data_IF_998607327458
#
_entry.id   IF_998607327458
#
_cell.length_a   1.000
_cell.length_b   1.000
_cell.length_c   1.000
_cell.angle_alpha   90.00
_cell.angle_beta   90.00
_cell.angle_gamma   90.00
#
_symmetry.space_group_name_H-M   'P 1'
#
loop_
_entity.id
_entity.type
_entity.pdbx_description
1 polymer ?
#
# COMPACT_ATOMS: atom_id res chain seq x y z
N UNK A 1 -37.14 -22.83 -31.00
CA UNK A 1 -35.71 -23.10 -31.65
C UNK A 1 -35.25 -21.57 -31.55
N UNK A 2 -35.62 -20.79 -31.69
CA UNK A 2 -34.96 -19.44 -30.95
C UNK A 2 -33.84 -19.38 -29.91
N UNK A 3 -34.22 -19.99 -29.08
CA UNK A 3 -33.39 -19.86 -27.94
C UNK A 3 -32.11 -20.71 -27.95
N UNK A 4 -31.54 -21.64 -29.00
CA UNK A 4 -30.37 -22.17 -29.21
C UNK A 4 -29.20 -21.22 -30.13
N UNK A 5 -29.70 -20.34 -29.98
CA UNK A 5 -28.79 -19.06 -31.06
C UNK A 5 -28.15 -17.90 -30.13
N UNK A 6 -28.81 -18.10 -28.86
CA UNK A 6 -28.12 -16.76 -27.87
C UNK A 6 -27.29 -17.68 -27.47
N UNK A 7 -27.11 -18.64 -26.88
CA UNK A 7 -26.31 -19.50 -25.84
C UNK A 7 -24.70 -19.37 -26.84
N UNK A 8 -24.66 -19.87 -28.26
CA UNK A 8 -23.70 -19.38 -29.00
C UNK A 8 -22.60 -18.08 -29.13
N UNK A 9 -23.55 -17.11 -29.12
CA UNK A 9 -23.34 -15.81 -29.39
C UNK A 9 -22.45 -15.89 -27.70
N UNK A 10 -22.90 -15.72 -26.67
CA UNK A 10 -22.50 -15.84 -25.83
C UNK A 10 -21.44 -16.75 -25.30
N UNK A 11 -20.71 -18.14 -26.42
CA UNK A 11 -19.63 -18.72 -25.50
C UNK A 11 -18.36 -18.05 -26.05
N UNK A 12 -18.63 -17.23 -27.58
CA UNK A 12 -17.35 -17.04 -28.18
C UNK A 12 -16.77 -15.67 -27.35
N UNK A 13 -17.80 -14.44 -27.15
CA UNK A 13 -17.15 -13.64 -26.68
C UNK A 13 -16.69 -14.42 -25.27
N UNK A 14 -16.75 -15.29 -24.69
CA UNK A 14 -16.07 -15.29 -22.90
C UNK A 14 -14.76 -15.97 -22.93
N UNK A 15 -13.87 -16.35 -23.42
CA UNK A 15 -12.42 -16.10 -23.33
C UNK A 15 -11.36 -15.13 -23.55
N UNK A 16 -11.67 -13.76 -24.84
CA UNK A 16 -11.09 -12.86 -25.32
C UNK A 16 -12.01 -11.64 -24.71
N UNK A 17 -12.76 -11.75 -24.71
CA UNK A 17 -13.18 -10.69 -23.15
C UNK A 17 -13.20 -10.26 -22.29
N UNK A 18 -13.22 -11.70 -21.37
CA UNK A 18 -13.05 -11.42 -19.76
C UNK A 18 -11.54 -11.16 -19.54
N UNK A 19 -10.57 -11.69 -20.19
CA UNK A 19 -8.97 -10.72 -20.33
C UNK A 19 -9.32 -9.55 -21.02
N UNK A 20 -9.52 -9.16 -21.45
CA UNK A 20 -9.66 -7.57 -22.24
C UNK A 20 -10.43 -6.80 -21.28
N UNK A 21 -11.70 -7.21 -20.35
CA UNK A 21 -12.22 -6.63 -19.22
C UNK A 21 -11.10 -6.72 -17.56
N UNK A 22 -10.36 -7.29 -17.72
CA UNK A 22 -9.28 -7.64 -16.36
C UNK A 22 -8.49 -6.70 -16.79
N UNK A 23 -7.92 -6.34 -17.97
CA UNK A 23 -6.86 -5.35 -17.73
C UNK A 23 -6.70 -4.28 -17.37
N UNK A 24 -7.53 -3.27 -17.37
CA UNK A 24 -7.40 -2.10 -17.06
C UNK A 24 -7.38 -1.48 -15.54
N UNK A 25 -8.02 -2.27 -14.28
CA UNK A 25 -7.90 -2.16 -13.32
C UNK A 25 -6.38 -3.14 -12.83
N UNK A 26 -5.99 -4.23 -13.38
CA UNK A 26 -4.81 -4.41 -13.25
C UNK A 26 -3.46 -3.45 -13.40
N UNK A 27 -4.11 -2.84 -14.54
CA UNK A 27 -2.71 -1.95 -15.14
C UNK A 27 -2.91 -0.72 -14.07
N UNK A 28 -3.97 -0.14 -13.32
CA UNK A 28 -4.58 0.83 -12.30
C UNK A 28 -3.73 0.55 -11.52
N UNK A 29 -3.85 -0.77 -10.38
CA UNK A 29 -2.96 -0.84 -9.62
C UNK A 29 -1.45 -1.41 -9.68
N UNK A 30 -1.20 -1.88 -10.43
CA UNK A 30 0.39 -1.93 -10.70
C UNK A 30 1.17 -0.88 -10.88
N UNK A 31 0.62 -0.04 -11.72
CA UNK A 31 1.17 1.47 -11.75
C UNK A 31 1.34 2.23 -10.78
N UNK A 32 0.65 2.25 -9.84
CA UNK A 32 0.58 3.42 -8.32
C UNK A 32 1.94 2.38 -7.52
N UNK A 33 1.22 1.04 -7.39
CA UNK A 33 2.37 0.48 -7.06
C UNK A 33 4.02 0.48 -7.54
N UNK A 34 4.12 0.34 -8.36
CA UNK A 34 5.77 0.31 -9.13
C UNK A 34 6.05 2.06 -8.95
N UNK A 35 5.43 3.41 -9.17
CA UNK A 35 5.61 4.49 -8.86
C UNK A 35 6.08 4.92 -7.91
N UNK A 36 5.18 4.38 -6.87
CA UNK A 36 5.46 4.77 -5.09
C UNK A 36 6.40 3.99 -4.59
N UNK A 37 7.06 2.63 -5.20
CA UNK A 37 8.03 1.60 -4.40
C UNK A 37 9.29 2.05 -5.23
N UNK A 38 9.19 3.15 -6.44
CA UNK A 38 10.76 3.20 -7.29
C UNK A 38 11.25 4.06 -6.54
N UNK A 39 12.69 4.03 -6.44
CA UNK A 39 13.60 4.89 -5.92
C UNK A 39 13.83 6.46 -6.03
N UNK A 40 13.55 6.90 -7.39
CA UNK A 40 12.86 8.55 -7.69
C UNK A 40 12.12 8.68 -6.66
N UNK A 41 10.94 8.38 -5.60
CA UNK A 41 10.54 8.66 -4.72
C UNK A 41 11.01 9.64 -3.42
N UNK A 42 12.43 8.38 -3.21
CA UNK A 42 13.56 8.85 -2.11
C UNK A 42 13.91 10.62 -2.49
N UNK A 43 14.29 11.27 -3.60
CA UNK A 43 14.31 12.29 -4.01
C UNK A 43 13.50 13.52 -4.10
N UNK A 44 12.48 12.93 -4.77
CA UNK A 44 11.42 13.79 -4.79
C UNK A 44 10.05 13.35 -4.77
N UNK A 45 9.59 13.40 -3.63
CA UNK A 45 8.47 12.36 -3.47
C UNK A 45 6.93 12.92 -3.72
N UNK A 46 6.98 14.02 -3.24
CA UNK A 46 6.12 15.04 -3.93
C UNK A 46 5.47 15.04 -5.47
N UNK A 47 6.80 15.12 -6.22
CA UNK A 47 6.58 14.51 -7.87
C UNK A 47 6.83 13.05 -8.15
N UNK A 48 6.72 12.38 -7.71
CA UNK A 48 6.51 11.15 -7.82
C UNK A 48 4.95 10.84 -7.12
N UNK A 49 4.14 11.81 -6.35
CA UNK A 49 3.22 11.12 -5.82
C UNK A 49 2.22 11.94 -6.55
N UNK A 50 2.60 13.53 -7.20
CA UNK A 50 1.57 13.66 -8.14
C UNK A 50 1.80 13.24 -9.51
N UNK A 51 3.30 12.49 -9.69
CA UNK A 51 2.77 11.62 -11.37
C UNK A 51 1.76 10.63 -11.11
N UNK A 52 1.78 10.13 -10.10
CA UNK A 52 0.93 9.17 -9.68
C UNK A 52 -0.43 9.08 -9.68
N UNK A 53 -0.97 10.04 -9.01
CA UNK A 53 -1.86 10.76 -9.03
C UNK A 53 -3.15 11.20 -10.33
N UNK A 54 -1.63 12.08 -11.20
CA UNK A 54 -1.88 12.25 -12.71
C UNK A 54 -2.02 10.79 -13.58
N UNK A 55 -1.63 10.23 -13.70
CA UNK A 55 -1.38 9.07 -14.11
C UNK A 55 -2.79 8.23 -13.62
N UNK A 56 -3.16 7.95 -12.24
CA UNK A 56 -4.34 7.54 -12.11
C UNK A 56 -5.31 8.22 -12.33
N UNK A 57 -5.90 9.71 -12.26
CA UNK A 57 -6.42 10.18 -13.12
C UNK A 57 -7.01 10.41 -14.39
N UNK A 58 -6.19 9.95 -14.79
CA UNK A 58 -5.66 9.56 -16.79
C UNK A 58 -6.46 8.23 -16.81
N UNK A 59 -6.16 7.43 -16.32
CA UNK A 59 -6.56 6.04 -16.09
C UNK A 59 -7.94 6.02 -16.15
N UNK A 60 -8.74 6.54 -15.06
CA UNK A 60 -10.04 6.75 -14.53
C UNK A 60 -10.92 7.18 -15.58
N UNK A 61 -10.41 8.08 -16.25
CA UNK A 61 -11.08 9.36 -17.39
C UNK A 61 -12.31 8.11 -17.77
N UNK A 62 -11.08 7.08 -18.45
CA UNK A 62 -12.46 6.15 -19.68
C UNK A 62 -13.28 5.61 -18.82
N UNK A 63 -13.11 4.57 -17.92
CA UNK A 63 -14.97 4.20 -17.43
C UNK A 63 -15.70 5.13 -16.81
N UNK A 64 -15.01 6.13 -15.93
CA UNK A 64 -16.04 7.43 -15.59
C UNK A 64 -16.81 8.04 -16.76
N UNK A 65 -16.45 7.84 -17.75
CA UNK A 65 -17.09 8.59 -18.63
C UNK A 65 -18.02 7.85 -19.89
N UNK A 66 -17.66 6.02 -19.73
CA UNK A 66 -18.47 4.87 -20.12
C UNK A 66 -19.62 4.86 -18.98
N UNK A 67 -19.69 5.30 -17.69
CA UNK A 67 -20.24 4.98 -16.31
C UNK A 67 -21.47 6.56 -16.73
N UNK A 68 -21.37 7.35 -16.97
CA UNK A 68 -21.82 8.60 -17.28
C UNK A 68 -22.51 8.73 -17.99
N UNK A 69 -22.37 8.41 -19.56
CA UNK A 69 -22.88 8.22 -20.68
C UNK A 69 -23.91 7.33 -20.46
N UNK A 70 -23.83 6.22 -19.95
CA UNK A 70 -24.69 5.56 -19.89
C UNK A 70 -26.24 6.11 -18.55
N UNK A 71 -25.45 6.37 -17.64
CA UNK A 71 -25.84 7.18 -16.52
C UNK A 71 -27.43 8.28 -17.23
N UNK A 72 -26.71 9.03 -18.06
CA UNK A 72 -27.25 10.52 -18.74
C UNK A 72 -28.56 9.15 -19.38
N UNK A 73 -28.23 8.39 -21.02
CA UNK A 73 -28.82 7.48 -21.57
C UNK A 73 -29.85 7.01 -20.96
N UNK A 74 -30.27 6.24 -19.66
CA UNK A 74 -30.73 5.98 -18.70
C UNK A 74 -31.77 6.58 -18.22
N UNK A 75 -31.86 7.77 -17.47
CA UNK A 75 -32.23 8.89 -17.47
C UNK A 75 -32.91 9.82 -18.49
N UNK A 76 -32.33 9.42 -19.64
CA UNK A 76 -33.28 10.14 -20.85
C UNK A 76 -34.26 9.15 -21.33
N UNK A 77 -33.67 7.72 -21.12
CA UNK A 77 -34.94 6.92 -21.38
C UNK A 77 -36.70 7.04 -20.77
N UNK A 78 -35.88 6.85 -19.50
CA UNK A 78 -36.58 7.04 -18.04
C UNK A 78 -37.66 8.39 -17.93
N UNK A 79 -37.10 9.69 -18.64
CA UNK A 79 -38.03 10.97 -18.75
C UNK A 79 -38.69 10.98 -20.15
N UNK A 80 -38.30 9.69 -21.00
CA UNK A 80 -39.25 9.63 -22.28
C UNK A 80 -40.10 8.44 -22.55
N UNK A 81 -39.88 7.41 -21.95
CA UNK A 81 -40.49 5.85 -22.25
C UNK A 81 -40.85 5.37 -20.90
N UNK A 82 -41.69 3.86 -20.98
CA UNK A 82 -41.41 3.22 -19.88
C UNK A 82 -40.04 2.30 -19.95
N UNK A 83 -38.96 2.49 -18.66
CA UNK A 83 -38.29 1.70 -18.85
C UNK A 83 -38.04 0.05 -18.40
N UNK A 84 -37.68 -0.30 -19.22
CA UNK A 84 -37.53 -1.79 -19.09
C UNK A 84 -36.12 -2.36 -18.30
N UNK A 85 -36.60 -2.14 -17.22
CA UNK A 85 -35.74 -2.95 -15.78
C UNK A 85 -34.29 -3.76 -15.92
N UNK A 86 -34.92 -4.72 -16.85
CA UNK A 86 -33.95 -6.12 -16.66
C UNK A 86 -33.17 -5.72 -18.00
N UNK A 87 -33.54 -4.64 -18.83
CA UNK A 87 -32.77 -4.15 -19.85
C UNK A 87 -31.39 -3.17 -19.63
N UNK A 88 -31.74 -2.63 -18.48
CA UNK A 88 -31.10 -1.53 -17.92
C UNK A 88 -29.89 -2.48 -17.12
N UNK A 89 -30.07 -3.39 -15.95
CA UNK A 89 -29.58 -3.84 -15.18
C UNK A 89 -28.52 -4.64 -16.50
N UNK A 90 -28.72 -5.45 -17.32
CA UNK A 90 -27.74 -5.72 -18.34
C UNK A 90 -26.62 -5.40 -18.83
N UNK A 91 -27.63 -3.99 -19.59
CA UNK A 91 -26.12 -3.01 -19.81
C UNK A 91 -25.39 -2.41 -18.89
N UNK A 92 -26.03 -2.20 -17.68
CA UNK A 92 -25.53 -1.40 -16.50
C UNK A 92 -24.07 -1.99 -15.65
N UNK A 93 -24.25 -3.59 -16.10
CA UNK A 93 -23.77 -4.60 -14.99
C UNK A 93 -22.63 -4.43 -15.66
N UNK A 94 -21.55 -3.90 -16.70
CA UNK A 94 -20.08 -4.25 -16.76
C UNK A 94 -19.61 -3.08 -17.12
N UNK A 95 -20.02 -2.18 -16.99
CA UNK A 95 -19.11 -0.51 -17.10
C UNK A 95 -19.93 -0.19 -15.50
N UNK A 96 -20.38 -0.44 -14.77
CA UNK A 96 -20.49 0.08 -13.25
C UNK A 96 -19.50 -1.09 -12.85
N UNK A 97 -19.23 -1.89 -12.80
CA UNK A 97 -18.84 -3.20 -12.09
C UNK A 97 -16.86 -3.12 -12.65
N UNK A 98 -16.96 -2.45 -13.53
CA UNK A 98 -15.17 -1.92 -13.94
C UNK A 98 -15.09 -0.73 -13.94
N UNK A 99 -16.23 0.24 -13.56
CA UNK A 99 -15.73 1.85 -12.74
C UNK A 99 -15.07 1.01 -10.97
N UNK A 100 -16.04 0.35 -10.47
CA UNK A 100 -16.21 -0.34 -8.75
C UNK A 100 -14.82 -0.55 -9.28
N UNK A 101 -14.20 -1.61 -10.13
CA UNK A 101 -12.98 -2.24 -9.82
C UNK A 101 -11.89 -1.52 -10.03
N UNK A 102 -11.86 -1.00 -11.26
CA UNK A 102 -10.78 0.58 -11.06
C UNK A 102 -10.80 1.23 -9.96
N UNK A 103 -11.37 1.81 -9.33
CA UNK A 103 -11.78 2.75 -8.55
C UNK A 103 -10.77 2.02 -7.10
N UNK A 104 -11.53 0.85 -6.65
CA UNK A 104 -10.70 0.08 -5.97
C UNK A 104 -9.23 -0.61 -5.67
N UNK A 105 -8.95 -1.25 -7.51
CA UNK A 105 -7.79 -1.37 -7.71
C UNK A 105 -6.87 0.34 -7.52
N UNK A 106 -6.88 1.20 -7.62
CA UNK A 106 -6.29 2.83 -7.72
C UNK A 106 -6.33 2.87 -5.90
N UNK A 107 -7.69 2.73 -5.47
CA UNK A 107 -7.22 2.53 -3.70
C UNK A 107 -6.27 1.67 -3.20
N UNK A 108 -6.35 0.49 -3.47
CA UNK A 108 -5.24 -0.92 -2.98
C UNK A 108 -4.07 -0.47 -3.54
N UNK A 109 -4.05 0.10 -4.60
CA UNK A 109 -2.35 0.02 -5.55
C UNK A 109 -1.71 1.20 -4.83
N UNK A 110 -2.01 2.15 -4.50
CA UNK A 110 -1.73 3.49 -3.62
C UNK A 110 -1.45 2.97 -2.19
N UNK A 111 -2.36 2.63 -1.29
CA UNK A 111 -2.28 2.39 -0.11
C UNK A 111 -1.12 1.26 0.10
N UNK A 112 -1.12 0.07 -0.50
CA UNK A 112 -0.03 -0.31 -0.65
C UNK A 112 1.32 -0.63 -1.19
N UNK A 113 1.18 0.50 -1.72
CA UNK A 113 2.69 1.43 -2.29
C UNK A 113 3.44 2.28 -1.12
N UNK A 114 2.31 3.07 -0.08
CA UNK A 114 2.75 4.04 0.49
C UNK A 114 2.96 3.12 2.01
N UNK A 115 2.26 2.18 2.35
CA UNK A 115 2.40 1.31 3.19
C UNK A 115 4.25 0.69 2.90
N UNK A 116 4.77 -0.27 1.79
CA UNK A 116 5.42 -0.44 1.83
C UNK A 116 6.58 0.41 1.65
N UNK A 117 6.72 2.18 0.79
CA UNK A 117 7.63 2.56 1.40
C UNK A 117 7.63 3.10 2.60
N UNK A 118 6.81 3.63 3.14
CA UNK A 118 6.86 4.21 5.00
C UNK A 118 7.13 3.35 5.74
N UNK A 119 6.83 1.84 5.94
CA UNK A 119 7.30 1.18 7.14
C UNK A 119 8.91 0.19 6.35
N UNK A 120 8.95 0.20 4.54
CA UNK A 120 10.08 -0.66 4.65
C UNK A 120 11.09 -0.02 3.90
N UNK A 121 10.49 0.69 2.60
CA UNK A 121 12.20 1.00 1.55
C UNK A 121 12.22 2.38 2.29
N UNK A 122 11.48 3.06 2.91
CA UNK A 122 12.28 4.92 3.19
C UNK A 122 13.34 3.98 3.90
N UNK A 123 12.93 3.32 5.28
CA UNK A 123 14.18 3.48 6.69
C UNK A 123 15.16 2.27 5.87
N UNK A 124 14.81 1.21 5.10
CA UNK A 124 15.95 0.79 4.60
C UNK A 124 17.34 1.85 3.64
N UNK A 125 16.43 2.51 2.75
CA UNK A 125 17.04 3.64 1.53
C UNK A 125 17.90 4.42 2.93
N UNK A 126 17.27 4.78 4.21
CA UNK A 126 18.26 6.08 5.04
C UNK A 126 19.37 5.12 5.68
N UNK A 127 19.06 3.84 5.61
CA UNK A 127 19.82 3.04 6.57
C UNK A 127 21.30 2.66 5.86
N UNK A 128 20.91 2.29 4.53
CA UNK A 128 21.80 1.51 3.48
C UNK A 128 22.75 2.91 3.17
N UNK A 129 22.32 4.71 3.03
CA UNK A 129 23.34 5.45 2.81
C UNK A 129 24.38 6.08 3.95
N UNK A 130 23.99 5.19 5.16
CA UNK A 130 25.05 5.54 6.74
C UNK A 130 25.77 4.07 7.04
N UNK A 131 26.81 4.46 7.49
CA UNK A 131 28.02 3.26 8.00
C UNK A 131 27.29 2.07 8.82
N UNK A 132 27.96 1.23 8.44
CA UNK A 132 27.65 -0.04 9.43
C UNK A 132 28.69 -0.24 10.22
N UNK A 133 28.37 -0.62 11.82
CA UNK A 133 29.63 -0.14 12.86
C UNK A 133 29.35 -1.44 13.46
N UNK A 134 30.58 -2.29 12.95
CA UNK A 134 30.33 -3.69 14.00
C UNK A 134 31.75 -3.39 15.05
N UNK A 135 30.99 -3.52 16.52
CA UNK A 135 32.03 -3.84 17.75
C UNK A 135 31.97 -2.27 18.32
N UNK A 136 31.39 -1.78 18.21
CA UNK A 136 30.79 -0.11 18.48
C UNK A 136 31.06 -0.27 20.07
N UNK A 137 32.18 0.20 20.64
CA UNK A 137 32.44 0.25 21.97
C UNK A 137 31.22 1.59 22.82
N UNK A 138 30.86 1.07 23.76
CA UNK A 138 29.74 2.08 24.81
C UNK A 138 30.60 3.09 24.92
N UNK A 139 32.13 3.39 25.16
CA UNK A 139 32.43 4.75 25.24
C UNK A 139 32.96 5.56 24.65
N UNK A 140 32.53 4.84 23.29
CA UNK A 140 32.49 5.78 21.22
C UNK A 140 31.34 6.91 22.07
N UNK A 141 32.38 8.52 21.71
CA UNK A 141 31.00 9.74 21.50
C UNK A 141 29.96 9.73 20.01
N UNK A 142 29.37 10.75 20.49
CA UNK A 142 28.16 10.31 19.47
C UNK A 142 28.86 11.09 18.57
N UNK A 143 29.95 11.96 18.29
CA UNK A 143 30.82 12.65 17.11
C UNK A 143 30.88 11.03 16.40
N UNK A 144 31.68 10.31 16.92
CA UNK A 144 32.48 9.54 16.16
C UNK A 144 30.98 8.33 15.07
N UNK A 145 30.13 8.31 16.19
CA UNK A 145 29.06 7.52 15.66
C UNK A 145 27.99 8.24 14.67
N UNK A 146 28.12 9.36 13.97
CA UNK A 146 27.13 10.39 13.74
C UNK A 146 26.59 9.98 12.56
N UNK A 147 27.35 8.84 11.78
CA UNK A 147 26.86 8.52 10.56
C UNK A 147 26.79 6.96 10.61
N UNK A 148 26.70 6.46 11.89
CA UNK A 148 26.36 5.36 11.99
C UNK A 148 24.88 5.16 11.82
N UNK A 149 24.40 3.85 10.75
CA UNK A 149 23.11 3.51 10.47
C UNK A 149 22.67 2.26 11.25
N UNK A 150 23.69 1.24 11.29
CA UNK A 150 23.64 -0.25 11.75
C UNK A 150 24.77 -0.20 12.65
N UNK A 151 24.71 -0.20 14.31
CA UNK A 151 25.35 -1.09 15.40
C UNK A 151 25.27 -1.99 15.67
N UNK A 152 26.40 -2.89 16.15
CA UNK A 152 26.48 -3.92 16.70
C UNK A 152 27.59 -3.59 17.46
N UNK A 153 27.17 -3.33 19.05
CA UNK A 153 28.17 -2.84 19.92
C UNK A 153 28.90 -4.37 20.15
N UNK A 154 29.73 -4.28 21.02
CA UNK A 154 31.00 -5.06 21.80
C UNK A 154 30.53 -5.88 22.83
N UNK A 155 31.08 -6.68 23.77
CA UNK A 155 30.28 -7.26 24.39
C UNK A 155 30.41 -6.67 25.85
N UNK A 156 31.12 -5.51 25.88
CA UNK A 156 31.23 -4.89 27.05
C UNK A 156 30.07 -3.91 27.16
N UNK A 157 29.27 -3.92 25.96
CA UNK A 157 27.63 -2.93 25.87
C UNK A 157 26.71 -3.53 26.74
N UNK A 158 26.08 -2.63 27.22
CA UNK A 158 24.89 -3.29 28.20
C UNK A 158 24.09 -1.88 27.87
N UNK A 159 23.01 -2.36 27.93
CA UNK A 159 21.65 -0.83 28.25
C UNK A 159 21.25 -0.80 29.35
N UNK A 160 21.63 0.23 30.48
CA UNK A 160 21.11 0.55 31.98
C UNK A 160 19.29 0.58 31.84
N UNK A 161 18.99 0.05 31.93
CA UNK A 161 17.39 -0.06 31.89
C UNK A 161 17.06 0.59 33.04
N UNK A 162 17.48 0.91 34.36
CA UNK A 162 17.35 1.58 35.14
C UNK A 162 17.29 2.86 35.04
N UNK A 163 18.27 3.43 34.67
CA UNK A 163 18.69 4.57 34.35
C UNK A 163 17.52 5.38 33.11
N UNK A 164 16.67 5.59 33.05
CA UNK A 164 15.50 6.00 31.50
C UNK A 164 15.55 7.36 31.85
N UNK A 165 15.43 7.75 30.51
CA UNK A 165 14.59 9.16 30.64
C UNK A 165 13.19 8.95 29.47
N UNK A 166 12.57 9.84 30.05
CA UNK A 166 11.36 9.93 29.05
C UNK A 166 10.58 11.29 28.78
N UNK A 167 9.99 11.65 27.84
CA UNK A 167 9.00 12.59 27.76
C UNK A 167 7.49 12.04 26.97
N UNK A 168 6.81 12.74 27.32
CA UNK A 168 5.11 12.14 27.33
C UNK A 168 4.80 13.29 26.79
N UNK A 169 4.57 12.94 25.60
CA UNK A 169 3.94 13.74 24.21
C UNK A 169 3.16 13.33 23.41
N UNK A 170 1.78 12.64 23.54
CA UNK A 170 1.32 11.86 23.22
C UNK A 170 1.41 10.55 23.39
N UNK A 171 2.45 9.95 22.47
CA UNK A 171 3.34 8.79 22.78
C UNK A 171 4.49 8.98 23.69
N UNK A 172 4.71 8.04 24.84
CA UNK A 172 6.00 8.52 25.84
C UNK A 172 6.79 7.69 25.14
N UNK A 173 7.74 8.40 25.26
CA UNK A 173 9.28 8.61 24.31
C UNK A 173 10.32 7.75 25.13
N UNK A 174 10.73 6.72 25.36
CA UNK A 174 11.66 6.27 26.13
C UNK A 174 13.07 6.46 25.78
N UNK A 175 14.12 6.61 26.30
CA UNK A 175 15.07 6.43 26.39
C UNK A 175 15.82 5.91 27.52
N UNK A 176 16.89 5.16 26.99
CA UNK A 176 18.00 4.11 27.92
C UNK A 176 19.46 4.19 27.22
N UNK A 177 20.88 4.38 28.40
CA UNK A 177 21.84 5.23 27.93
C UNK A 177 22.21 3.69 27.48
N UNK A 178 23.58 3.71 26.37
CA UNK A 178 24.14 2.34 26.58
C UNK A 178 25.68 2.46 27.16
N UNK A 179 26.00 1.56 27.93
CA UNK A 179 26.95 2.15 29.29
C UNK A 179 27.76 0.53 29.22
N UNK A 180 28.96 0.36 29.28
CA UNK A 180 30.20 -0.13 29.59
C UNK A 180 29.58 -1.46 30.87
N UNK A 181 29.35 -2.49 30.95
CA UNK A 181 29.07 -3.99 31.88
C UNK A 181 30.50 -4.20 32.25
N UNK A 182 30.61 -4.50 33.05
CA UNK A 182 31.80 -4.95 33.72
C UNK A 182 31.77 -6.73 34.11
N UNK A 183 30.72 -7.36 33.98
CA UNK A 183 30.55 -8.41 33.87
C UNK A 183 29.08 -8.96 33.64
N UNK A 184 29.04 -10.09 32.62
CA UNK A 184 27.55 -10.55 31.99
C UNK A 184 26.71 -10.79 33.31
N UNK A 185 26.36 -10.53 33.13
CA UNK A 185 25.07 -10.34 34.32
C UNK A 185 23.87 -8.99 34.48
N UNK A 186 22.63 -9.77 34.11
CA UNK A 186 21.40 -8.13 33.99
C UNK A 186 21.29 -7.40 35.03
N UNK A 187 22.26 -7.51 35.94
CA UNK A 187 22.21 -6.84 37.53
C UNK A 187 23.23 -6.60 37.71
N UNK A 188 23.58 -5.28 37.13
CA UNK A 188 25.13 -4.80 38.27
C UNK A 188 25.92 -3.08 37.48
N UNK A 189 25.90 -2.67 38.21
CA UNK A 189 27.16 -1.12 38.61
C UNK A 189 27.74 -0.64 36.88
N UNK A 190 26.56 -0.06 35.81
CA UNK A 190 27.50 0.75 34.92
C UNK A 190 28.61 1.50 35.61
N UNK A 191 29.77 1.31 35.31
CA UNK A 191 30.88 2.00 34.91
C UNK A 191 30.64 3.90 34.71
N UNK A 192 30.86 4.68 35.23
CA UNK A 192 30.71 5.94 35.52
C UNK A 192 31.26 6.08 33.84
N UNK A 193 30.80 6.81 33.18
CA UNK A 193 30.73 7.62 31.66
C UNK A 193 30.64 8.87 32.24
N UNK A 194 32.01 10.02 31.42
CA UNK A 194 32.12 11.21 31.56
C UNK A 194 30.84 11.81 30.52
N UNK A 195 30.00 11.23 30.06
CA UNK A 195 29.48 11.67 28.95
C UNK A 195 28.50 10.28 28.28
N UNK A 196 27.37 10.33 28.30
CA UNK A 196 26.44 9.46 27.66
C UNK A 196 26.22 10.36 26.40
N UNK A 197 26.27 9.51 25.23
CA UNK A 197 25.75 10.03 24.14
C UNK A 197 25.05 8.90 22.88
N UNK A 198 25.13 7.78 23.56
CA UNK A 198 24.87 6.79 23.11
C UNK A 198 23.47 5.82 24.01
N UNK A 199 22.29 5.89 23.20
CA UNK A 199 20.69 5.25 23.50
C UNK A 199 19.97 4.31 22.78
N UNK A 200 19.32 3.31 23.07
CA UNK A 200 18.04 3.15 23.08
C UNK A 200 17.10 3.54 23.03
N UNK A 201 16.53 3.74 22.24
CA UNK A 201 15.41 4.63 22.06
C UNK A 201 13.89 3.77 21.55
N UNK A 202 12.54 4.17 22.13
CA UNK A 202 11.55 3.68 21.96
C UNK A 202 10.46 4.36 22.42
N UNK A 203 9.13 3.81 21.27
CA UNK A 203 7.97 4.62 22.32
C UNK A 203 7.08 3.65 23.24
N UNK A 204 6.53 4.48 23.95
CA UNK A 204 5.14 3.10 25.04
C UNK A 204 6.01 2.06 25.46
N UNK A 205 7.24 2.01 25.66
CA UNK A 205 7.55 1.11 26.42
C UNK A 205 8.88 0.92 27.11
N UNK A 206 8.14 2.07 28.16
CA UNK A 206 8.91 2.61 29.45
C UNK A 206 7.61 2.67 30.50
N UNK A 207 8.27 2.88 32.37
CA UNK A 207 7.40 3.14 33.17
C UNK A 207 8.13 4.32 33.42
N UNK A 208 7.34 6.00 33.59
CA UNK A 208 8.07 6.84 34.35
C UNK A 208 7.57 7.69 35.28
N UNK A 209 8.70 7.55 36.10
CA UNK A 209 10.30 6.66 36.19
C UNK A 209 9.80 5.12 36.43
N UNK A 210 11.23 4.51 35.90
CA UNK A 210 11.15 3.21 35.86
C UNK A 210 12.14 2.58 34.84
N UNK A 211 11.25 1.46 34.81
CA UNK A 211 12.77 0.09 33.40
C UNK A 211 12.18 0.18 31.85
N UNK A 212 13.07 0.40 31.26
CA UNK A 212 13.37 0.38 29.94
C UNK A 212 12.98 -1.27 29.44
N UNK A 213 11.93 -1.26 28.52
CA UNK A 213 11.22 -2.51 27.75
C UNK A 213 10.41 -2.12 26.20
N UNK A 214 11.88 -1.96 25.45
CA UNK A 214 11.73 -1.04 24.10
C UNK A 214 12.66 -2.30 23.21
N UNK A 215 12.09 -2.42 22.29
CA UNK A 215 12.77 -3.78 21.23
C UNK A 215 13.43 -5.23 21.75
N UNK A 216 14.03 -5.39 22.01
CA UNK A 216 14.40 -6.96 22.13
C UNK A 216 14.60 -7.22 23.78
N UNK A 217 14.63 -6.65 24.13
CA UNK A 217 14.81 -6.33 25.92
C UNK A 217 14.19 -7.73 26.43
N UNK A 218 13.76 -8.77 26.18
CA UNK A 218 12.95 -9.49 26.73
C UNK A 218 13.78 -10.88 26.23
N UNK A 219 14.33 -10.76 25.03
CA UNK A 219 14.88 -11.90 24.27
C UNK A 219 16.19 -11.52 24.60
N UNK A 220 16.98 -13.18 25.41
CA UNK A 220 18.24 -13.19 25.74
C UNK A 220 19.43 -12.98 24.48
N UNK A 221 20.27 -11.86 24.89
CA UNK A 221 20.95 -10.96 23.80
C UNK A 221 22.25 -11.68 23.96
N UNK A 222 22.82 -12.35 23.17
CA UNK A 222 24.30 -12.53 22.82
C UNK A 222 25.13 -11.08 22.28
N UNK A 223 24.12 -10.43 21.63
CA UNK A 223 24.84 -9.34 21.41
C UNK A 223 23.68 -8.33 21.42
N UNK A 224 24.42 -6.99 21.60
CA UNK A 224 23.34 -5.84 21.79
C UNK A 224 23.41 -4.94 20.48
N UNK A 225 22.66 -5.40 19.54
CA UNK A 225 22.38 -4.30 18.29
C UNK A 225 21.95 -2.97 18.52
N UNK A 226 22.04 -2.02 17.28
CA UNK A 226 20.69 -1.31 17.04
C UNK A 226 20.71 -0.80 15.62
N UNK A 227 19.57 -0.73 15.41
CA UNK A 227 18.86 0.41 13.89
C UNK A 227 19.10 1.82 14.40
N UNK A 228 19.70 2.19 13.70
CA UNK A 228 18.96 4.67 13.86
C UNK A 228 18.24 4.77 13.90
N UNK A 229 17.47 5.70 15.10
CA UNK A 229 15.89 5.94 14.26
C UNK A 229 16.42 7.26 13.45
N UNK A 230 15.64 7.09 12.36
CA UNK A 230 16.11 7.61 11.11
C UNK A 230 15.13 8.78 10.84
N UNK A 231 13.72 8.78 11.52
CA UNK A 231 12.32 9.55 11.35
C UNK A 231 13.04 11.08 12.59
N UNK A 232 12.98 12.10 11.77
CA UNK A 232 13.19 13.15 12.20
C UNK A 232 12.40 13.81 13.37
N UNK A 233 10.82 13.65 13.19
CA UNK A 233 10.60 14.09 14.26
C UNK A 233 10.34 13.32 15.66
N UNK A 234 10.26 12.41 15.45
CA UNK A 234 11.00 11.36 16.59
C UNK A 234 12.01 11.51 17.31
N UNK A 235 13.32 11.98 16.70
CA UNK A 235 14.56 12.40 17.33
C UNK A 235 14.69 13.40 17.97
N UNK A 236 13.55 14.50 17.79
CA UNK A 236 14.00 15.92 18.49
C UNK A 236 12.94 15.22 19.78
N UNK A 237 11.90 14.89 19.80
CA UNK A 237 11.35 13.88 21.03
C UNK A 237 12.39 13.11 22.14
N UNK A 238 12.99 12.13 20.88
CA UNK A 238 13.96 11.65 21.96
C UNK A 238 14.92 12.59 22.64
N UNK A 239 15.49 13.50 21.68
CA UNK A 239 16.82 14.44 22.70
C UNK A 239 15.83 14.96 23.51
N UNK A 240 15.30 15.42 23.92
CA UNK A 240 13.95 15.74 24.95
C UNK A 240 14.26 14.53 26.17
N UNK A 241 13.83 13.71 25.82
CA UNK A 241 14.09 12.82 26.48
C UNK A 241 15.52 12.29 27.20
N UNK A 242 15.90 12.77 26.71
CA UNK A 242 17.37 12.73 26.67
C UNK A 242 18.02 14.13 27.80
N UNK A 243 17.28 14.71 27.30
CA UNK A 243 17.86 16.12 28.81
C UNK A 243 17.00 15.86 29.48
N UNK A 244 16.08 15.13 29.56
CA UNK A 244 15.07 14.80 30.94
C UNK A 244 16.25 13.52 32.03
N UNK A 245 16.81 12.58 30.94
CA UNK A 245 17.46 11.52 31.70
C UNK A 245 18.72 12.50 32.15
N UNK A 246 19.35 13.40 31.51
CA UNK A 246 20.77 13.94 31.70
C UNK A 246 20.20 14.78 33.37
N UNK A 247 18.99 15.74 32.88
CA UNK A 247 18.45 16.37 34.39
C UNK A 247 18.45 15.27 35.75
N UNK A 248 17.61 14.54 35.56
CA UNK A 248 17.32 13.25 35.86
C UNK A 248 18.50 12.54 37.46
N UNK A 249 19.52 12.36 36.20
CA UNK A 249 20.70 11.50 36.72
C UNK A 249 21.98 12.62 36.97
N UNK A 250 21.55 13.64 36.54
CA UNK A 250 23.20 14.44 36.81
C UNK A 250 23.77 13.91 36.14
N UNK A 251 23.64 13.59 35.04
CA UNK A 251 25.14 13.51 33.66
C UNK A 251 24.68 13.72 32.53
N UNK A 252 26.33 13.83 31.89
CA UNK A 252 26.30 15.19 31.30
C UNK A 252 25.93 13.52 29.26
N UNK A 253 24.98 14.81 28.65
CA UNK A 253 24.95 14.41 27.12
C UNK A 253 25.21 15.48 26.50
N UNK A 254 26.10 15.12 25.25
CA UNK A 254 27.05 16.01 24.48
C UNK A 254 26.49 15.75 22.96
N UNK A 255 26.14 14.97 22.46
CA UNK A 255 25.70 14.26 21.23
C UNK A 255 24.72 13.07 21.07
N UNK A 256 23.63 12.63 21.49
CA UNK A 256 23.08 11.90 21.09
C UNK A 256 22.47 11.49 20.13
N UNK A 257 22.88 9.95 20.02
CA UNK A 257 22.43 9.37 19.12
C UNK A 257 21.09 8.00 19.68
N UNK A 258 20.55 8.13 18.93
CA UNK A 258 19.33 7.31 19.39
C UNK A 258 19.35 5.56 18.24
N UNK A 259 18.94 4.32 18.76
CA UNK A 259 18.65 3.45 18.18
C UNK A 259 17.92 2.97 18.56
N UNK A 260 16.93 2.13 18.20
CA UNK A 260 16.31 1.13 18.05
C UNK A 260 17.32 0.04 18.97
N UNK A 261 16.85 -0.69 19.45
CA UNK A 261 17.11 -2.13 19.70
C UNK A 261 16.76 -3.47 19.64
N UNK A 262 17.62 -3.73 18.95
CA UNK A 262 17.89 -4.89 18.22
C UNK A 262 18.76 -5.76 18.03
N UNK A 263 18.65 -7.41 19.01
CA UNK A 263 19.65 -8.10 18.89
C UNK A 263 20.65 -8.09 18.17
N UNK A 264 19.75 -8.29 16.79
CA UNK A 264 20.22 -8.88 15.21
C UNK A 264 20.37 -7.76 14.68
N UNK A 265 21.15 -6.40 14.52
CA UNK A 265 20.73 -5.30 14.14
C UNK A 265 21.11 -5.35 12.44
N UNK A 266 21.90 -6.35 11.95
CA UNK A 266 22.28 -6.44 10.76
C UNK A 266 21.31 -7.40 9.50
N UNK A 267 20.66 -8.55 10.67
CA UNK A 267 19.51 -9.33 10.06
C UNK A 267 18.02 -8.68 10.14
N UNK A 268 17.93 -7.76 11.02
CA UNK A 268 17.18 -6.93 10.87
C UNK A 268 16.74 -5.99 9.83
N UNK A 269 17.95 -5.35 9.59
CA UNK A 269 18.18 -4.40 8.34
C UNK A 269 17.76 -5.00 7.00
N UNK A 270 18.62 -6.49 7.10
CA UNK A 270 18.35 -6.98 5.44
C UNK A 270 16.80 -7.68 5.57
N UNK A 271 16.11 -7.98 6.59
CA UNK A 271 14.87 -8.38 6.51
C UNK A 271 13.64 -6.80 6.41
N UNK A 272 14.23 -5.68 6.44
CA UNK A 272 13.10 -4.59 5.63
C UNK A 272 12.67 -4.59 4.45
N UNK A 273 14.28 -4.67 3.78
CA UNK A 273 14.28 -5.39 2.48
C UNK A 273 13.22 -6.54 1.53
N UNK A 274 13.98 -7.61 2.89
CA UNK A 274 13.26 -8.74 1.79
C UNK A 274 11.68 -9.02 2.63
N UNK A 275 11.27 -8.67 3.70
CA UNK A 275 9.48 -8.00 3.80
C UNK A 275 9.02 -7.73 2.70
N UNK A 276 9.76 -6.07 2.54
CA UNK A 276 9.08 -5.28 1.08
C UNK A 276 9.14 -6.47 -0.21
N UNK A 277 10.32 -7.24 -0.71
CA UNK A 277 10.25 -7.46 -1.37
C UNK A 277 9.17 -8.61 -1.30
N UNK A 278 8.83 -9.81 -0.42
CA UNK A 278 8.27 -10.32 -0.57
C UNK A 278 6.99 -10.22 -0.48
N UNK A 279 6.16 -9.06 0.01
CA UNK A 279 4.95 -8.43 -0.23
C UNK A 279 4.10 -7.41 -1.57
N UNK A 280 5.66 -7.49 -2.04
CA UNK A 280 5.72 -6.39 -3.55
C UNK A 280 5.52 -7.63 -4.53
N UNK A 281 6.12 -8.64 -4.49
CA UNK A 281 6.56 -9.79 -5.59
C UNK A 281 4.84 -10.56 -5.13
N UNK A 282 4.50 -10.79 -4.43
CA UNK A 282 3.14 -11.36 -3.81
C UNK A 282 2.02 -10.60 -4.20
N UNK A 283 1.94 -9.33 -4.39
CA UNK A 283 0.95 -7.59 -4.83
C UNK A 283 1.40 -7.97 -6.32
N UNK A 284 2.15 -8.13 -6.73
CA UNK A 284 2.48 -7.86 -8.39
C UNK A 284 1.54 -9.38 -9.08
N UNK A 285 2.27 -10.88 -8.24
CA UNK A 285 1.15 -11.82 -8.46
C UNK A 285 0.06 -11.88 -8.35
N UNK A 286 -0.30 -11.87 -6.84
CA UNK A 286 -1.43 -12.52 -6.80
C UNK A 286 -2.44 -11.16 -6.94
N UNK A 287 -2.38 -10.14 -6.86
CA UNK A 287 -3.43 -8.73 -7.31
C UNK A 287 -4.20 -9.04 -9.15
N UNK A 288 -2.99 -9.25 -10.09
CA UNK A 288 -3.73 -9.38 -11.75
C UNK A 288 -4.65 -10.79 -11.45
N UNK A 289 -4.03 -11.39 -10.22
CA UNK A 289 -5.35 -13.15 -10.27
C UNK A 289 -6.61 -12.67 -9.31
N UNK A 290 -6.53 -11.96 -8.59
CA UNK A 290 -7.63 -11.55 -7.71
C UNK A 290 -8.56 -10.81 -8.73
N UNK A 291 -7.91 -10.37 -9.37
CA UNK A 291 -9.16 -9.37 -10.62
C UNK A 291 -9.36 -10.04 -12.22
N UNK A 292 -8.81 -11.24 -11.92
CA UNK A 292 -9.31 -11.87 -12.89
C UNK A 292 -10.30 -13.11 -12.50
N UNK A 293 -9.62 -13.15 -11.48
CA UNK A 293 -11.23 -14.35 -10.52
C UNK A 293 -11.89 -13.82 -10.73
N UNK A 294 -12.18 -12.19 -9.94
CA UNK A 294 -13.45 -11.32 -9.63
C UNK A 294 -14.32 -10.97 -11.01
N UNK A 295 -13.68 -10.50 -12.51
CA UNK A 295 -14.53 -10.53 -13.39
C UNK A 295 -15.11 -11.92 -13.98
N UNK A 296 -14.29 -13.17 -13.64
CA UNK A 296 -14.94 -14.32 -14.04
C UNK A 296 -15.95 -14.83 -13.04
N UNK A 297 -15.91 -14.63 -11.35
CA UNK A 297 -17.12 -14.58 -10.34
C UNK A 297 -18.33 -13.58 -11.44
N UNK A 298 -17.98 -12.90 -11.55
CA UNK A 298 -18.97 -11.63 -11.63
C UNK A 298 -19.91 -12.02 -13.23
N UNK A 299 -19.30 -12.48 -14.57
CA UNK A 299 -19.64 -12.96 -15.44
C UNK A 299 -20.59 -13.78 -15.00
N UNK A 300 -20.01 -15.08 -14.39
CA UNK A 300 -20.48 -15.91 -13.77
C UNK A 300 -22.26 -15.72 -12.76
N UNK A 301 -22.21 -14.80 -12.40
CA UNK A 301 -23.43 -13.74 -11.45
C UNK A 301 -24.21 -13.48 -12.79
N UNK A 302 -24.00 -12.69 -13.76
CA UNK A 302 -24.58 -12.12 -14.62
C UNK A 302 -25.55 -13.03 -15.27
N UNK A 303 -24.64 -14.42 -16.00
CA UNK A 303 -25.40 -15.38 -16.66
C UNK A 303 -26.60 -15.98 -15.88
N UNK A 304 -26.44 -16.50 -14.54
CA UNK A 304 -27.29 -16.70 -13.31
C UNK A 304 -28.58 -15.48 -13.35
N UNK A 305 -27.91 -14.44 -13.27
CA UNK A 305 -29.26 -13.59 -13.51
C UNK A 305 -30.03 -13.44 -14.79
N UNK A 306 -29.54 -13.75 -15.67
CA UNK A 306 -30.27 -14.02 -17.04
C UNK A 306 -31.28 -14.66 -17.06
N UNK A 307 -30.61 -16.35 -16.67
CA UNK A 307 -31.42 -17.72 -16.03
C UNK A 307 -32.61 -17.30 -15.27
N UNK A 308 -32.32 -16.44 -14.75
CA UNK A 308 -33.92 -16.25 -14.07
C UNK A 308 -34.50 -15.14 -14.48
N UNK A 309 -34.08 -14.30 -15.33
CA UNK A 309 -35.05 -13.41 -16.20
C UNK A 309 -34.90 -12.07 -15.71
N UNK A 310 -33.75 -12.17 -14.38
CA UNK A 310 -33.29 -10.77 -13.69
C UNK A 310 -32.89 -9.43 -14.80
N UNK A 311 -32.29 -10.03 -15.70
CA UNK A 311 -31.23 -9.58 -16.70
C UNK A 311 -31.75 -9.88 -18.27
N UNK A 312 -31.95 -9.41 -19.08
CA UNK A 312 -32.29 -9.36 -20.66
C UNK A 312 -31.31 -8.62 -21.07
N UNK A 313 -30.46 -9.24 -22.13
CA UNK A 313 -30.12 -8.67 -23.54
C UNK A 313 -31.45 -7.98 -24.54
N UNK A 314 -32.19 -6.80 -23.67
CA UNK A 314 -33.26 -6.56 -24.73
C UNK A 314 -32.15 -5.16 -25.15
N UNK A 315 -32.79 -4.40 -25.99
CA UNK A 315 -32.34 -3.18 -26.85
C UNK A 315 -31.72 -1.99 -25.80
N UNK A 316 -30.79 -1.39 -26.41
CA UNK A 316 -30.13 -0.76 -25.48
C UNK A 316 -30.67 0.75 -25.02
N UNK A 317 -31.04 1.14 -23.94
CA UNK A 317 -31.02 2.72 -23.82
C UNK A 317 -30.02 3.69 -24.62
N UNK A 318 -30.10 3.77 -26.07
CA UNK A 318 -28.85 4.62 -25.95
C UNK A 318 -29.62 5.55 -26.70
N UNK A 319 -29.24 7.24 -26.51
CA UNK A 319 -29.83 8.37 -26.71
C UNK A 319 -29.58 8.57 -27.86
N UNK A 320 -30.68 9.04 -28.95
CA UNK A 320 -30.70 9.43 -30.15
C UNK A 320 -30.27 10.72 -30.08
N UNK A 321 -29.81 11.16 -31.54
CA UNK A 321 -29.25 12.79 -32.08
C UNK A 321 -27.60 13.11 -31.78
N UNK A 322 -27.08 14.02 -31.05
CA UNK A 322 -25.83 14.22 -31.16
C UNK A 322 -24.93 13.38 -30.70
N UNK A 323 -25.84 12.72 -29.30
CA UNK A 323 -25.00 12.05 -28.34
C UNK A 323 -24.62 10.04 -29.01
N UNK A 324 -25.47 9.74 -30.27
CA UNK A 324 -24.80 8.75 -30.42
C UNK A 324 -23.34 8.32 -31.37
N UNK A 325 -22.77 9.58 -32.23
CA UNK A 325 -21.92 9.46 -31.76
C UNK A 325 -20.67 9.22 -30.94
N UNK A 326 -21.05 10.08 -30.02
CA UNK A 326 -20.38 9.53 -28.54
C UNK A 326 -20.10 7.67 -28.10
N UNK A 327 -21.42 7.39 -28.59
CA UNK A 327 -21.96 6.49 -27.95
C UNK A 327 -20.78 5.02 -28.63
N UNK A 328 -20.88 5.23 -29.79
CA UNK A 328 -20.12 4.61 -30.99
C UNK A 328 -18.68 4.50 -30.26
N UNK A 329 -17.78 5.64 -29.90
CA UNK A 329 -16.65 5.67 -29.30
C UNK A 329 -16.42 4.93 -28.38
N UNK A 330 -17.70 5.21 -26.86
CA UNK A 330 -17.16 4.51 -25.88
C UNK A 330 -17.57 3.58 -25.55
N UNK A 331 -18.73 2.98 -26.05
CA UNK A 331 -19.29 2.02 -26.23
C UNK A 331 -19.60 1.17 -27.12
N UNK A 332 -18.35 1.03 -27.61
CA UNK A 332 -18.28 -0.08 -28.93
C UNK A 332 -18.94 -1.35 -29.04
N UNK A 333 -19.18 -2.27 -27.81
CA UNK A 333 -19.87 -3.41 -27.36
C UNK A 333 -21.07 -3.17 -28.07
N UNK A 334 -21.89 -2.44 -27.42
CA UNK A 334 -23.26 -1.68 -27.37
C UNK A 334 -23.56 -1.78 -28.77
N UNK A 335 -22.81 -0.84 -29.48
CA UNK A 335 -23.14 -0.53 -30.83
C UNK A 335 -22.89 -1.76 -31.80
N UNK A 336 -21.84 -2.89 -31.49
CA UNK A 336 -21.97 -4.22 -32.33
C UNK A 336 -23.29 -4.81 -32.57
N UNK A 337 -23.47 -4.98 -31.00
CA UNK A 337 -24.82 -5.82 -30.55
C UNK A 337 -26.23 -4.81 -31.16
N UNK A 338 -26.28 -3.96 -31.27
CA UNK A 338 -27.33 -3.42 -32.16
C UNK A 338 -27.19 -3.53 -33.62
N UNK A 339 -25.94 -2.99 -34.22
CA UNK A 339 -25.87 -3.65 -35.47
C UNK A 339 -25.92 -5.29 -35.65
N UNK A 340 -25.73 -5.78 -35.39
CA UNK A 340 -26.03 -7.46 -35.30
C UNK A 340 -27.62 -7.84 -35.12
N UNK A 341 -28.47 -6.78 -34.13
CA UNK A 341 -29.46 -7.22 -34.07
C UNK A 341 -30.35 -6.91 -35.62
N UNK A 342 -30.15 -5.80 -35.85
CA UNK A 342 -30.50 -5.04 -36.73
C UNK A 342 -29.97 -5.84 -38.43
N UNK A 343 -28.89 -6.47 -37.95
CA UNK A 343 -28.86 -7.05 -39.46
C UNK A 343 -29.78 -8.41 -39.35
N UNK A 344 -30.02 -9.23 -38.01
CA UNK A 344 -30.97 -9.78 -37.98
C UNK A 344 -32.31 -9.71 -38.40
N UNK A 345 -32.84 -9.02 -37.79
CA UNK A 345 -34.13 -8.60 -38.10
C UNK A 345 -34.39 -8.10 -40.02
N UNK A 346 -33.32 -7.56 -40.38
CA UNK A 346 -33.34 -7.37 -41.77
C UNK A 346 -33.52 -8.91 -42.55
N UNK A 347 -32.49 -10.04 -42.27
CA UNK A 347 -32.97 -10.81 -42.70
C UNK A 347 -34.23 -12.09 -42.70
N UNK A 348 -34.34 -11.62 -41.23
CA UNK A 348 -35.58 -12.30 -41.41
C UNK A 348 -37.19 -11.78 -41.83
N UNK A 349 -36.96 -10.42 -42.00
CA UNK A 349 -37.76 -9.67 -43.20
C UNK A 349 -37.88 -10.14 -44.44
N UNK A 350 -36.63 -10.18 -45.01
CA UNK A 350 -36.18 -10.94 -46.59
C UNK A 350 -36.58 -12.58 -46.72
N UNK A 351 -36.45 -12.96 -45.47
CA UNK A 351 -36.92 -14.66 -45.72
C UNK A 351 -38.40 -14.79 -44.98
N UNK A 352 -39.14 -13.59 -44.90
CA UNK A 352 -40.14 -13.86 -44.39
C UNK A 352 -40.85 -15.16 -42.88
N UNK A 353 -39.76 -15.09 -42.66
CA UNK A 353 -39.98 -15.88 -41.18
C UNK A 353 -40.62 -15.28 -39.90
#
# INVERSE_FOLDING_TARGET
MLAASASDALTLSSAGGCTLAAHRPIVIFVLPLLLLTSSLRYGQDALCELLCQAVLLALLISPTVQLSILVVGVVATKLTSKVRWPAVLFWMWWPLTKFVACVAAAVCGFMLGNYLWFNNYLPHVQLERMQVYANATPKASGIRLQDAGVATFDSTAGVDRLMTGCLKNGPTFCVAPIVPVEQQGFNRASTALDHYDLFMAGTDCCSCPGEFRCGDWSVPATAIGGLRVVDAERRQFYSLAAQDFAAGHAKVVKNPIFFEWKNDASGTYRALQNEANVIYFAALTCGPLIFVLYTVILNGILQVLCEFKFAAPLEPPVPQGTLSSMSQRFLPQMHQHMVDQQAQLSADQKYGL
#
